data_IF_811487543028
#
_entry.id   IF_811487543028
#
_cell.length_a   1.000
_cell.length_b   1.000
_cell.length_c   1.000
_cell.angle_alpha   90.00
_cell.angle_beta   90.00
_cell.angle_gamma   90.00
#
_symmetry.space_group_name_H-M   'P 1'
#
loop_
_entity.id
_entity.type
_entity.pdbx_description
1 polymer ?
#
# COMPACT_ATOMS: atom_id res chain seq x y z
N UNK A 1 19.39 20.70 0.37
CA UNK A 1 18.45 20.54 1.55
C UNK A 1 18.47 19.70 2.13
N UNK A 2 17.46 19.15 3.10
CA UNK A 2 17.08 18.02 3.36
C UNK A 2 15.71 16.94 2.85
N UNK A 3 15.81 16.08 2.12
CA UNK A 3 15.06 15.25 1.39
C UNK A 3 13.93 15.05 2.50
N UNK A 4 12.43 15.67 1.08
CA UNK A 4 11.27 15.56 1.74
C UNK A 4 10.52 14.10 1.08
N UNK A 5 9.45 13.46 1.68
CA UNK A 5 9.23 12.26 1.36
C UNK A 5 7.87 12.56 1.59
N UNK A 6 6.98 12.57 0.96
CA UNK A 6 5.16 12.23 0.92
C UNK A 6 4.62 11.09 0.55
N UNK A 7 3.53 10.35 1.08
CA UNK A 7 2.42 9.41 0.44
C UNK A 7 1.33 9.51 0.52
N UNK A 8 1.04 9.35 -0.63
CA UNK A 8 -1.14 9.18 -0.40
C UNK A 8 -1.43 8.07 -1.09
N UNK A 9 -2.39 7.48 -0.37
CA UNK A 9 -3.22 6.41 -0.67
C UNK A 9 -4.51 6.82 -0.52
N UNK A 10 -5.31 5.95 -1.69
CA UNK A 10 -6.72 5.81 -2.01
C UNK A 10 -6.82 4.34 -1.79
N UNK A 11 -7.34 4.07 -0.77
CA UNK A 11 -7.72 2.06 -0.74
C UNK A 11 -9.05 1.63 -0.68
N UNK A 12 -9.47 1.19 -1.87
CA UNK A 12 -10.43 0.13 -2.32
C UNK A 12 -9.99 -1.19 -2.71
N UNK A 13 -8.96 -1.66 -1.73
CA UNK A 13 -8.79 -3.05 -2.22
C UNK A 13 -9.79 -3.90 -1.88
N UNK A 14 -9.35 -5.55 -2.52
CA UNK A 14 -10.36 -7.14 -2.31
C UNK A 14 -9.80 -6.83 -1.16
N UNK A 15 -8.16 -6.85 -0.54
CA UNK A 15 -7.42 -7.29 0.57
C UNK A 15 -8.30 -6.71 2.01
N UNK A 16 -7.70 -7.14 3.06
CA UNK A 16 -8.32 -7.04 4.29
C UNK A 16 -6.55 -5.63 4.61
N UNK A 17 -6.85 -4.78 5.34
CA UNK A 17 -6.06 -3.89 5.81
C UNK A 17 -5.55 -4.30 6.95
N UNK A 18 -3.89 -4.18 7.22
CA UNK A 18 -3.44 -5.26 8.28
C UNK A 18 -2.55 -4.01 8.73
N UNK A 19 -2.07 -3.79 10.50
CA UNK A 19 -1.35 -3.16 11.59
C UNK A 19 -0.20 -3.98 11.06
N UNK A 20 1.05 -3.38 11.64
CA UNK A 20 2.33 -3.87 12.17
C UNK A 20 2.18 -5.13 12.96
N UNK A 21 1.39 -5.48 13.64
CA UNK A 21 1.49 -6.40 14.45
C UNK A 21 0.79 -7.80 13.58
N UNK A 22 0.30 -7.37 12.59
CA UNK A 22 -0.38 -8.80 11.57
C UNK A 22 -2.20 -8.64 12.13
N UNK A 23 -2.67 -7.77 12.71
CA UNK A 23 -3.88 -7.92 13.12
C UNK A 23 -4.71 -6.71 11.81
N UNK A 24 -5.93 -7.47 11.32
CA UNK A 24 -7.08 -7.26 10.81
C UNK A 24 -7.42 -6.16 11.06
N UNK A 25 -7.45 -4.67 10.55
CA UNK A 25 -8.36 -3.25 11.12
C UNK A 25 -9.21 -3.10 10.26
N UNK A 26 -9.00 -3.62 8.58
CA UNK A 26 -10.57 -3.14 8.24
C UNK A 26 -10.69 -4.22 6.98
N UNK A 27 -12.08 -4.59 6.16
CA UNK A 27 -11.95 -5.48 5.59
C UNK A 27 -11.82 -7.00 6.52
N UNK A 28 -12.72 -8.13 5.85
CA UNK A 28 -12.67 -9.27 6.15
C UNK A 28 -13.47 -9.77 7.64
N UNK A 29 -14.62 -9.19 7.41
CA UNK A 29 -15.64 -8.72 8.69
C UNK A 29 -16.49 -10.14 8.33
N UNK A 30 -16.28 -11.17 9.39
CA UNK A 30 -17.44 -11.72 9.51
C UNK A 30 -18.52 -11.53 10.28
N UNK A 31 -19.70 -10.97 9.15
CA UNK A 31 -21.11 -10.98 9.16
C UNK A 31 -21.51 -11.89 10.50
N UNK A 32 -21.54 -13.38 10.74
CA UNK A 32 -21.74 -14.04 11.83
C UNK A 32 -21.70 -13.36 13.19
N UNK A 33 -20.35 -13.62 13.48
CA UNK A 33 -19.57 -12.78 14.60
C UNK A 33 -18.99 -11.52 14.78
N UNK A 34 -19.09 -10.86 13.36
CA UNK A 34 -18.73 -9.42 13.74
C UNK A 34 -16.72 -9.01 13.77
N UNK A 35 -16.58 -10.33 14.21
CA UNK A 35 -15.05 -10.06 14.31
C UNK A 35 -14.28 -9.91 12.91
N UNK A 36 -13.53 -9.26 12.66
CA UNK A 36 -12.51 -9.47 11.62
C UNK A 36 -11.23 -10.61 11.34
N UNK A 37 -11.68 -11.27 10.62
CA UNK A 37 -10.82 -12.34 10.23
C UNK A 37 -9.17 -12.12 10.11
N UNK A 38 -8.26 -13.17 10.47
CA UNK A 38 -6.88 -12.58 9.86
C UNK A 38 -7.04 -13.11 8.06
N UNK A 39 -5.88 -12.45 7.32
CA UNK A 39 -6.03 -13.28 5.76
C UNK A 39 -5.82 -14.57 5.36
N UNK A 40 -4.91 -15.19 6.63
CA UNK A 40 -5.76 -16.66 6.50
C UNK A 40 -6.12 -17.36 6.39
N UNK A 41 -7.41 -16.82 7.07
CA UNK A 41 -8.32 -17.60 7.66
C UNK A 41 -9.45 -17.34 7.12
N UNK A 42 -9.28 -16.07 5.66
CA UNK A 42 -10.43 -15.79 5.32
C UNK A 42 -10.78 -16.35 4.31
N UNK A 43 -9.58 -16.61 3.53
CA UNK A 43 -9.76 -17.24 2.06
C UNK A 43 -10.65 -17.75 1.34
N UNK A 44 -11.38 -18.25 1.75
CA UNK A 44 -12.75 -19.00 1.41
C UNK A 44 -13.85 -18.03 1.25
N UNK A 45 -13.70 -17.01 2.22
CA UNK A 45 -14.92 -15.65 2.26
C UNK A 45 -14.23 -14.71 0.50
N UNK A 46 -12.91 -14.53 0.66
CA UNK A 46 -12.70 -13.49 -0.40
C UNK A 46 -12.63 -14.83 -1.64
N UNK A 47 -12.94 -15.74 -1.42
CA UNK A 47 -13.27 -16.72 -3.09
C UNK A 47 -14.49 -16.66 -3.69
N UNK A 48 -14.95 -16.41 -2.38
CA UNK A 48 -16.53 -16.71 -2.49
C UNK A 48 -16.88 -15.53 -3.23
N UNK A 49 -17.03 -14.20 -2.48
CA UNK A 49 -16.77 -12.52 -3.27
C UNK A 49 -16.61 -12.55 -4.52
N UNK A 50 -15.52 -13.16 -4.46
CA UNK A 50 -15.25 -13.32 -5.82
C UNK A 50 -15.87 -14.31 -7.10
N UNK A 51 -16.79 -15.05 -6.71
CA UNK A 51 -17.34 -15.52 -7.19
C UNK A 51 -18.71 -15.56 -7.43
N UNK A 52 -19.38 -14.13 -6.79
CA UNK A 52 -20.61 -13.74 -6.43
C UNK A 52 -20.80 -12.42 -7.02
N UNK A 53 -20.55 -11.97 -8.10
CA UNK A 53 -20.81 -10.48 -9.40
C UNK A 53 -19.69 -10.06 -9.02
N UNK A 54 -19.11 -8.99 -10.22
CA UNK A 54 -18.08 -8.84 -10.11
C UNK A 54 -17.94 -7.67 -9.07
N UNK A 55 -17.11 -7.38 -8.10
CA UNK A 55 -16.97 -6.11 -7.43
C UNK A 55 -16.44 -5.26 -8.52
N UNK A 56 -17.48 -3.59 -7.98
CA UNK A 56 -17.04 -2.70 -8.65
C UNK A 56 -15.70 -2.17 -8.75
N UNK A 57 -14.49 -2.55 -10.04
CA UNK A 57 -13.34 -3.20 -9.87
C UNK A 57 -12.78 -2.20 -8.31
N UNK A 58 -11.86 -2.97 -7.22
CA UNK A 58 -11.20 -2.98 -6.31
C UNK A 58 -9.70 -1.95 -7.28
N UNK A 59 -9.52 -1.24 -6.42
CA UNK A 59 -8.02 -0.37 -6.51
C UNK A 59 -7.63 0.60 -5.70
N UNK A 60 -6.11 -0.21 -5.55
CA UNK A 60 -5.27 0.99 -4.73
C UNK A 60 -4.55 2.07 -5.47
N UNK A 61 -4.73 3.33 -5.19
CA UNK A 61 -4.15 4.24 -6.03
C UNK A 61 -2.83 5.20 -4.90
N UNK A 62 -1.68 4.85 -5.27
CA UNK A 62 -0.64 5.72 -4.19
C UNK A 62 -0.28 6.86 -5.05
N UNK A 63 0.57 7.50 -4.19
CA UNK A 63 1.91 8.72 -4.95
C UNK A 63 2.52 8.74 -4.12
N UNK A 64 3.79 8.57 -4.23
CA UNK A 64 5.16 8.85 -3.47
C UNK A 64 5.29 10.09 -4.18
N UNK A 65 5.84 11.09 -3.62
CA UNK A 65 6.53 12.28 -4.08
C UNK A 65 7.51 12.88 -2.97
N UNK A 66 9.08 13.06 -3.97
CA UNK A 66 10.03 13.21 -2.99
C UNK A 66 10.60 14.31 -3.71
N UNK A 67 11.52 15.14 -3.22
CA UNK A 67 12.36 16.26 -3.43
C UNK A 67 13.71 15.67 -3.68
N UNK A 68 14.16 14.31 -3.74
CA UNK A 68 15.64 14.00 -3.83
C UNK A 68 15.69 13.39 -5.38
N UNK A 69 16.85 14.10 -5.83
CA UNK A 69 17.44 14.20 -7.39
C UNK A 69 17.24 12.45 -7.30
N UNK A 70 16.58 11.74 -8.35
CA UNK A 70 16.30 10.51 -8.94
C UNK A 70 16.54 10.55 -10.64
N UNK A 71 17.49 9.32 -11.03
CA UNK A 71 17.08 9.37 -12.36
C UNK A 71 15.71 8.66 -12.66
N UNK A 72 15.29 8.20 -13.94
CA UNK A 72 14.55 7.79 -13.93
C UNK A 72 14.53 6.09 -13.90
N UNK A 73 15.72 5.64 -13.70
CA UNK A 73 15.76 3.45 -13.20
C UNK A 73 15.43 3.54 -11.74
N UNK A 74 16.38 4.78 -10.93
CA UNK A 74 16.26 4.87 -9.55
C UNK A 74 14.62 5.12 -8.85
N UNK A 75 14.13 5.79 -9.59
CA UNK A 75 12.57 6.55 -9.36
C UNK A 75 12.14 5.45 -9.77
N UNK A 76 12.09 4.34 -11.15
CA UNK A 76 10.92 3.45 -11.32
C UNK A 76 11.30 2.27 -9.63
N UNK A 77 12.90 2.05 -9.84
CA UNK A 77 12.74 1.08 -8.90
C UNK A 77 12.23 1.67 -7.56
N UNK A 78 12.46 2.50 -7.19
CA UNK A 78 11.50 3.44 -6.03
C UNK A 78 10.01 2.82 -5.86
N UNK A 79 9.47 3.26 -7.02
CA UNK A 79 8.24 2.72 -7.56
C UNK A 79 7.83 1.36 -6.97
N UNK A 80 8.47 0.86 -7.76
CA UNK A 80 8.09 -0.87 -7.71
C UNK A 80 8.50 -1.39 -6.10
N UNK A 81 9.56 -1.49 -5.30
CA UNK A 81 10.02 -1.48 -4.22
C UNK A 81 8.88 -0.86 -3.17
N UNK A 82 8.21 0.16 -2.98
CA UNK A 82 7.26 0.87 -2.37
C UNK A 82 6.35 0.22 -2.84
N UNK A 83 5.78 -0.21 -3.87
CA UNK A 83 4.39 -0.70 -4.24
C UNK A 83 4.61 -2.17 -3.75
N UNK A 84 5.63 -2.96 -4.02
CA UNK A 84 5.47 -4.84 -3.52
C UNK A 84 5.88 -4.19 -1.98
N UNK A 85 5.97 -3.56 -1.29
CA UNK A 85 6.35 -3.60 0.38
C UNK A 85 4.56 -3.12 0.61
N UNK A 86 3.43 -2.59 0.25
CA UNK A 86 2.26 -2.66 0.56
C UNK A 86 1.90 -3.63 0.79
N UNK A 87 1.92 -4.98 -0.11
CA UNK A 87 1.43 -6.67 0.57
C UNK A 87 1.96 -6.32 1.94
N UNK A 88 2.51 -5.43 3.08
CA UNK A 88 2.81 -5.79 4.23
C UNK A 88 1.34 -5.48 4.61
N UNK A 89 0.65 -4.66 4.09
CA UNK A 89 -0.45 -3.66 5.01
C UNK A 89 -1.58 -3.56 4.25
N UNK A 90 -1.78 -4.85 3.29
CA UNK A 90 -2.96 -4.62 2.52
C UNK A 90 -2.57 -6.52 1.99
N UNK A 91 -3.56 -7.31 2.37
CA UNK A 91 -3.42 -8.45 1.91
C UNK A 91 -5.06 -9.33 1.56
N UNK A 92 -4.65 -10.10 0.86
CA UNK A 92 -3.99 -10.34 -0.34
C UNK A 92 -3.83 -8.37 -1.21
N UNK A 93 -2.92 -8.62 -1.91
CA UNK A 93 -2.56 -7.32 -2.54
C UNK A 93 -1.74 -7.61 -4.36
N UNK A 94 -2.55 -6.96 -5.14
CA UNK A 94 -1.52 -7.58 -6.24
C UNK A 94 -2.35 -8.11 -7.21
N UNK A 95 -4.08 -8.08 -6.55
CA UNK A 95 -4.75 -9.81 -7.46
C UNK A 95 -5.37 -9.22 -8.49
N UNK A 96 -5.58 -10.48 -9.34
CA UNK A 96 -6.00 -10.37 -10.55
C UNK A 96 -7.17 -9.21 -11.04
N UNK A 97 -8.43 -9.07 -10.22
CA UNK A 97 -9.23 -7.90 -10.19
C UNK A 97 -8.60 -7.00 -9.65
N UNK A 98 -7.86 -6.42 -8.90
CA UNK A 98 -7.13 -5.17 -7.98
C UNK A 98 -6.56 -4.28 -9.77
N UNK A 99 -7.05 -2.70 -9.71
CA UNK A 99 -6.42 -1.82 -10.15
C UNK A 99 -5.44 -1.42 -9.29
N UNK A 100 -4.98 -1.97 -9.05
CA UNK A 100 -3.06 -1.10 -8.29
C UNK A 100 -2.58 -0.67 -9.14
N UNK A 101 -2.37 0.87 -8.76
CA UNK A 101 -1.52 1.80 -9.00
C UNK A 101 -0.34 2.45 -8.61
N UNK A 102 0.97 2.52 -8.49
CA UNK A 102 1.23 3.13 -7.76
C UNK A 102 2.62 4.46 -8.65
N UNK A 103 2.26 5.44 -8.64
CA UNK A 103 2.99 6.89 -8.91
C UNK A 103 3.66 7.40 -8.33
N UNK A 104 5.21 7.62 -9.04
CA UNK A 104 7.21 8.01 -8.64
C UNK A 104 7.24 9.09 -8.99
N UNK A 105 6.81 10.02 -8.31
CA UNK A 105 7.44 11.60 -8.53
C UNK A 105 8.77 12.38 -8.21
N UNK A 106 9.54 12.80 -8.50
CA UNK A 106 10.73 13.94 -7.70
C UNK A 106 10.54 14.70 -8.31
N UNK A 107 10.48 16.37 -7.10
CA UNK A 107 10.71 17.81 -7.87
C UNK A 107 12.20 17.50 -8.33
N UNK A 108 13.21 16.64 -8.24
CA UNK A 108 14.77 16.85 -8.49
C UNK A 108 15.53 18.04 -8.02
N UNK A 109 14.94 18.53 -6.83
CA UNK A 109 15.79 19.41 -6.08
C UNK A 109 16.66 19.58 -5.26
N UNK A 110 16.74 18.38 -4.65
CA UNK A 110 17.83 17.70 -3.42
C UNK A 110 18.81 17.14 -4.09
N UNK A 111 20.02 16.76 -3.50
CA UNK A 111 20.83 15.67 -3.96
C UNK A 111 21.41 15.47 -2.18
N UNK A 112 20.72 14.72 -1.54
CA UNK A 112 21.18 14.29 -0.11
C UNK A 112 22.40 12.86 -0.08
N UNK A 113 23.69 13.53 0.01
CA UNK A 113 24.61 12.22 -0.40
C UNK A 113 24.25 10.88 1.06
N UNK A 114 23.41 11.22 1.95
CA UNK A 114 23.63 10.47 3.10
C UNK A 114 22.41 9.83 3.29
N UNK A 115 21.29 9.66 2.45
CA UNK A 115 20.44 8.74 2.37
C UNK A 115 20.82 7.82 0.86
N UNK A 116 21.31 6.76 1.54
CA UNK A 116 21.36 5.33 0.72
C UNK A 116 20.04 5.26 -0.46
N UNK A 117 20.23 4.69 -1.69
CA UNK A 117 18.83 4.78 -2.50
C UNK A 117 18.10 3.56 -1.27
N UNK A 118 18.54 2.67 -0.90
CA UNK A 118 18.12 1.46 -0.36
C UNK A 118 17.50 2.21 1.38
N UNK A 119 17.48 3.02 1.89
CA UNK A 119 17.75 3.68 2.85
C UNK A 119 16.09 4.58 2.52
N UNK A 120 15.84 5.11 1.57
CA UNK A 120 15.35 5.73 1.03
C UNK A 120 13.58 4.72 0.53
N UNK A 121 13.96 4.13 -0.03
CA UNK A 121 12.92 2.84 -0.01
C UNK A 121 12.24 2.25 1.11
N UNK A 122 13.48 2.55 1.45
CA UNK A 122 12.93 1.74 3.08
C UNK A 122 11.83 2.55 3.84
N UNK A 123 12.55 3.53 4.10
CA UNK A 123 11.88 4.90 4.39
C UNK A 123 10.00 5.19 4.07
N UNK A 124 9.91 4.90 2.57
CA UNK A 124 9.16 5.57 1.58
C UNK A 124 8.31 4.19 1.69
N UNK A 125 8.60 3.18 2.11
CA UNK A 125 7.72 1.79 2.17
C UNK A 125 6.86 1.77 3.34
N UNK A 126 7.39 2.42 4.65
CA UNK A 126 6.81 2.58 6.27
C UNK A 126 5.97 3.82 5.50
N UNK A 127 5.94 5.09 5.18
CA UNK A 127 5.33 6.23 4.65
C UNK A 127 3.92 5.40 4.11
N UNK A 128 4.08 4.48 3.03
CA UNK A 128 3.22 4.13 2.36
C UNK A 128 2.65 3.13 3.27
N UNK A 129 2.78 2.22 4.32
CA UNK A 129 1.89 1.63 5.48
C UNK A 129 1.17 3.12 6.28
N UNK A 130 1.80 3.96 6.10
CA UNK A 130 1.26 4.83 7.22
C UNK A 130 -0.09 5.73 6.21
N UNK A 131 0.87 5.59 5.38
CA UNK A 131 -0.88 6.45 4.49
C UNK A 131 -2.02 5.49 4.01
N UNK A 132 -2.09 4.55 4.19
CA UNK A 132 -2.71 2.90 4.46
C UNK A 132 -3.60 2.71 5.63
N UNK A 133 -2.75 2.97 6.84
CA UNK A 133 -3.40 2.73 8.06
C UNK A 133 -4.15 4.32 8.30
N UNK A 134 -3.60 5.32 7.41
CA UNK A 134 -4.40 6.75 7.91
C UNK A 134 -5.96 6.98 6.94
N UNK A 135 -6.13 5.67 6.00
CA UNK A 135 -6.97 6.05 4.96
C UNK A 135 -8.36 5.45 6.02
N UNK A 136 -8.14 4.22 7.13
CA UNK A 136 -9.17 3.57 7.79
C UNK A 136 -10.07 4.47 8.46
N UNK A 137 -9.27 5.88 9.23
CA UNK A 137 -9.95 6.48 9.71
C UNK A 137 -10.25 5.96 11.25
N UNK A 138 -10.48 6.62 12.47
CA UNK A 138 -10.46 6.04 13.80
C UNK A 138 -11.87 5.95 14.17
N UNK A 139 -11.71 4.51 14.30
CA UNK A 139 -13.29 3.89 14.25
C UNK A 139 -13.29 4.07 15.53
#
# INVERSE_FOLDING_TARGET
>A
GQTKIAVFSVVNSIGAIVDRHGKTIRGNLDPNTGERQRPSEGFERVAAMSASSTPPGNTTLTVVITNQRLDGWRLTQLARQVHASMARAIQPFHCLNDGDVLFAVTTDEVDDPQLHGSDLGALTSELAWDAVLASVGNS
#
